data_IF_610776621770
#
_entry.id   IF_610776621770
#
_cell.length_a   1.000
_cell.length_b   1.000
_cell.length_c   1.000
_cell.angle_alpha   90.00
_cell.angle_beta   90.00
_cell.angle_gamma   90.00
#
_symmetry.space_group_name_H-M   'P 1'
#
loop_
_entity.id
_entity.type
_entity.pdbx_description
1 polymer ?
#
# COMPACT_ATOMS: atom_id res chain seq x y z
N UNK A 1 0.84 -13.65 -69.36
CA UNK A 1 1.21 -12.95 -68.20
C UNK A 1 0.49 -12.55 -66.71
N UNK A 2 1.59 -13.25 -65.81
CA UNK A 2 0.77 -12.71 -64.39
C UNK A 2 1.38 -11.66 -63.60
N UNK A 3 0.56 -10.94 -62.45
CA UNK A 3 0.80 -10.78 -61.29
C UNK A 3 0.40 -9.13 -61.16
N UNK A 4 -0.81 -8.63 -60.62
CA UNK A 4 -1.27 -9.18 -58.75
C UNK A 4 -1.05 -7.72 -58.42
N UNK A 5 -1.59 -6.96 -57.93
CA UNK A 5 -2.01 -6.06 -56.63
C UNK A 5 -2.89 -6.78 -56.02
N UNK A 6 -2.78 -6.90 -54.69
CA UNK A 6 -3.57 -7.62 -53.64
C UNK A 6 -4.08 -6.50 -53.14
N UNK A 7 -5.96 -6.58 -52.79
CA UNK A 7 -6.85 -5.89 -51.65
C UNK A 7 -6.34 -6.05 -50.35
N UNK A 8 -6.59 -5.00 -49.61
CA UNK A 8 -7.39 -5.32 -48.06
C UNK A 8 -8.13 -4.21 -47.71
N UNK A 9 -9.01 -3.79 -47.51
CA UNK A 9 -10.61 -2.90 -47.29
C UNK A 9 -10.59 -2.34 -46.02
N UNK A 10 -11.33 -1.41 -46.03
CA UNK A 10 -12.37 -1.04 -45.39
C UNK A 10 -12.53 0.49 -44.40
N UNK A 11 -13.35 1.54 -45.24
CA UNK A 11 -13.60 2.66 -44.58
C UNK A 11 -14.87 2.95 -46.05
N UNK A 12 -16.02 2.77 -45.61
CA UNK A 12 -17.24 3.36 -46.60
C UNK A 12 -18.06 4.67 -45.66
N UNK A 13 -17.83 5.49 -46.11
CA UNK A 13 -18.65 6.77 -45.08
C UNK A 13 -19.08 7.25 -46.05
N UNK A 14 -20.82 6.75 -45.55
CA UNK A 14 -22.96 6.68 -46.59
C UNK A 14 -22.82 8.30 -47.16
N UNK A 15 -22.94 8.85 -47.46
CA UNK A 15 -23.67 9.84 -48.07
C UNK A 15 -24.49 10.16 -47.55
N UNK A 16 -25.04 10.09 -46.04
CA UNK A 16 -26.46 9.72 -45.56
C UNK A 16 -26.55 11.35 -44.67
N UNK A 17 -25.22 12.15 -44.59
CA UNK A 17 -25.45 13.42 -43.22
C UNK A 17 -25.94 14.41 -43.99
N UNK A 18 -25.43 14.76 -45.56
CA UNK A 18 -25.58 15.79 -46.39
C UNK A 18 -27.21 16.10 -46.57
N UNK A 19 -28.34 15.05 -46.49
CA UNK A 19 -30.04 15.07 -46.64
C UNK A 19 -30.32 15.98 -45.51
N UNK A 20 -29.79 15.16 -44.21
CA UNK A 20 -30.70 15.04 -43.19
C UNK A 20 -30.97 17.14 -43.01
N UNK A 21 -29.90 17.41 -42.86
CA UNK A 21 -29.81 19.04 -42.92
C UNK A 21 -31.18 19.88 -43.40
N UNK A 22 -31.48 19.47 -45.03
CA UNK A 22 -32.30 19.87 -45.73
C UNK A 22 -34.03 19.69 -45.29
N UNK A 23 -34.20 19.08 -44.60
CA UNK A 23 -35.47 19.10 -43.71
C UNK A 23 -36.02 19.30 -42.78
N UNK A 24 -35.13 20.27 -42.19
CA UNK A 24 -35.89 21.04 -40.65
C UNK A 24 -36.26 22.22 -41.06
N UNK A 25 -36.79 22.65 -41.97
CA UNK A 25 -37.61 23.75 -42.58
C UNK A 25 -39.16 24.24 -42.37
N UNK A 26 -40.02 22.73 -42.25
CA UNK A 26 -41.60 22.55 -42.18
C UNK A 26 -42.28 21.91 -41.30
N UNK A 27 -42.18 21.46 -39.90
CA UNK A 27 -42.77 20.39 -39.63
C UNK A 27 -43.13 21.19 -37.71
N UNK A 28 -44.36 20.89 -37.76
CA UNK A 28 -45.23 20.92 -36.45
C UNK A 28 -45.00 20.04 -35.11
N UNK A 29 -45.17 20.72 -33.94
CA UNK A 29 -44.77 20.16 -33.08
C UNK A 29 -44.97 18.81 -32.39
N UNK A 30 -45.89 18.14 -33.08
CA UNK A 30 -46.03 16.89 -33.07
C UNK A 30 -45.31 15.58 -33.96
N UNK A 31 -44.38 15.88 -35.12
CA UNK A 31 -43.60 15.53 -35.83
C UNK A 31 -42.16 15.63 -35.28
N UNK A 32 -41.88 16.56 -34.72
CA UNK A 32 -40.39 16.59 -33.68
C UNK A 32 -41.04 15.66 -32.36
N UNK A 33 -42.00 15.12 -31.94
CA UNK A 33 -41.80 14.45 -30.98
C UNK A 33 -41.55 12.70 -31.44
N UNK A 34 -42.44 12.33 -32.40
CA UNK A 34 -42.51 11.54 -33.68
C UNK A 34 -40.95 10.87 -33.63
N UNK A 35 -40.20 11.95 -34.34
CA UNK A 35 -38.64 12.00 -35.12
C UNK A 35 -37.93 11.85 -33.51
N UNK A 36 -37.82 12.08 -32.61
CA UNK A 36 -37.83 11.99 -31.25
C UNK A 36 -37.57 10.85 -30.48
N UNK A 37 -39.00 10.34 -30.34
CA UNK A 37 -39.21 8.97 -29.77
C UNK A 37 -38.49 7.89 -30.95
N UNK A 38 -38.44 8.15 -32.51
CA UNK A 38 -37.98 7.15 -33.26
C UNK A 38 -35.86 7.39 -32.99
N UNK A 39 -36.03 8.48 -32.76
CA UNK A 39 -34.15 8.43 -32.63
C UNK A 39 -33.33 8.00 -31.17
N UNK A 40 -34.70 7.70 -30.23
CA UNK A 40 -34.67 6.90 -28.77
C UNK A 40 -34.99 5.57 -28.85
N UNK A 41 -35.81 5.19 -30.04
CA UNK A 41 -35.35 3.63 -30.25
C UNK A 41 -34.57 3.27 -31.57
N UNK A 42 -33.58 3.94 -31.99
CA UNK A 42 -32.82 3.63 -32.71
C UNK A 42 -31.12 3.97 -32.04
N UNK A 43 -31.15 4.75 -30.94
CA UNK A 43 -30.10 4.33 -29.96
C UNK A 43 -29.85 2.91 -29.36
N UNK A 44 -29.51 2.37 -30.22
CA UNK A 44 -28.24 1.06 -29.48
C UNK A 44 -27.48 1.75 -28.84
N UNK A 45 -27.84 2.26 -27.62
CA UNK A 45 -26.68 2.42 -26.51
C UNK A 45 -26.03 0.75 -26.41
N UNK A 46 -24.96 0.60 -27.26
CA UNK A 46 -24.12 -0.68 -26.73
C UNK A 46 -23.81 0.08 -25.46
N UNK A 47 -24.56 -0.25 -24.00
CA UNK A 47 -24.03 -0.38 -23.01
C UNK A 47 -22.36 -0.97 -23.90
N UNK A 48 -21.15 -0.67 -23.42
CA UNK A 48 -20.12 -1.41 -23.43
C UNK A 48 -20.55 -1.52 -22.16
N UNK A 49 -20.36 -2.90 -21.49
CA UNK A 49 -20.48 -3.97 -20.78
C UNK A 49 -18.93 -3.51 -20.61
N UNK A 50 -18.44 -2.67 -20.16
CA UNK A 50 -17.42 -2.85 -19.45
C UNK A 50 -17.36 -4.31 -18.63
N UNK A 51 -16.79 -5.09 -19.12
CA UNK A 51 -16.75 -6.73 -18.46
C UNK A 51 -16.06 -6.17 -17.25
N UNK A 52 -16.43 -6.27 -16.08
CA UNK A 52 -15.65 -6.26 -15.03
C UNK A 52 -15.01 -7.69 -15.13
N UNK A 53 -13.58 -7.58 -15.44
CA UNK A 53 -12.48 -8.92 -14.96
C UNK A 53 -12.99 -9.89 -13.98
N UNK A 54 -14.35 -9.97 -13.79
CA UNK A 54 -14.83 -10.92 -12.66
C UNK A 54 -13.91 -12.27 -13.01
N UNK A 55 -13.54 -12.67 -14.38
CA UNK A 55 -13.25 -13.78 -14.83
C UNK A 55 -11.86 -13.70 -14.09
N UNK A 56 -10.70 -12.46 -14.27
CA UNK A 56 -9.38 -12.47 -13.61
C UNK A 56 -9.21 -12.61 -12.06
N UNK A 57 -10.75 -11.82 -11.45
CA UNK A 57 -10.87 -12.25 -9.50
C UNK A 57 -11.35 -13.31 -9.48
N UNK A 58 -11.83 -14.28 -9.92
CA UNK A 58 -12.50 -15.57 -9.56
C UNK A 58 -11.35 -16.49 -10.06
N UNK A 59 -10.37 -16.50 -11.04
CA UNK A 59 -9.09 -17.17 -11.16
C UNK A 59 -7.90 -16.79 -10.45
N UNK A 60 -8.07 -15.89 -10.25
CA UNK A 60 -7.21 -15.10 -8.64
C UNK A 60 -7.38 -15.69 -7.73
N UNK A 61 -8.60 -15.66 -7.06
CA UNK A 61 -9.38 -16.51 -5.84
C UNK A 61 -8.80 -18.13 -5.53
N UNK A 62 -8.91 -18.48 -7.18
CA UNK A 62 -9.06 -20.14 -7.25
C UNK A 62 -7.82 -20.61 -7.44
N UNK A 63 -6.85 -19.64 -7.62
CA UNK A 63 -5.12 -19.80 -7.77
C UNK A 63 -4.61 -19.82 -6.60
N UNK A 64 -5.38 -18.91 -5.38
CA UNK A 64 -4.53 -18.87 -4.29
C UNK A 64 -5.25 -19.91 -3.49
N UNK A 65 -6.12 -20.05 -3.21
CA UNK A 65 -6.61 -20.80 -2.69
C UNK A 65 -5.70 -22.20 -2.35
N UNK A 66 -5.91 -23.17 -3.68
CA UNK A 66 -4.88 -24.25 -3.93
C UNK A 66 -3.68 -24.23 -3.74
N UNK A 67 -2.91 -23.34 -4.21
CA UNK A 67 -1.25 -23.17 -3.58
C UNK A 67 -1.30 -22.53 -2.33
N UNK A 68 -2.23 -22.20 -1.14
CA UNK A 68 -1.87 -21.72 -0.25
C UNK A 68 -1.87 -23.12 1.43
N UNK A 69 -3.08 -24.03 0.65
CA UNK A 69 -3.21 -25.15 1.65
C UNK A 69 -1.84 -25.72 1.49
N UNK A 70 -1.14 -26.06 0.65
CA UNK A 70 0.14 -27.01 0.41
C UNK A 70 1.44 -25.92 1.20
N UNK A 71 0.98 -24.86 1.26
CA UNK A 71 2.23 -23.94 1.72
C UNK A 71 1.86 -23.84 3.41
N UNK A 72 0.81 -24.06 3.79
CA UNK A 72 0.30 -23.92 5.54
C UNK A 72 1.07 -24.26 5.96
N UNK A 73 0.87 -25.70 5.79
CA UNK A 73 1.53 -26.82 6.84
C UNK A 73 3.15 -27.10 7.40
N UNK A 74 3.77 -26.74 6.23
CA UNK A 74 5.26 -26.17 6.29
C UNK A 74 5.48 -25.13 6.74
N UNK A 75 5.15 -23.94 6.62
CA UNK A 75 5.04 -22.91 7.26
C UNK A 75 5.18 -22.84 8.84
N UNK A 76 3.72 -23.12 9.34
CA UNK A 76 3.52 -23.49 10.14
C UNK A 76 4.31 -24.60 10.76
N UNK A 77 4.90 -25.62 10.38
CA UNK A 77 6.04 -25.99 11.14
C UNK A 77 7.20 -25.37 11.41
N UNK A 78 7.79 -24.45 10.41
CA UNK A 78 8.67 -23.69 10.65
C UNK A 78 8.78 -22.67 11.75
N UNK A 79 7.47 -21.91 11.83
CA UNK A 79 7.05 -21.11 12.92
C UNK A 79 7.40 -21.70 14.47
N UNK A 80 6.42 -22.65 14.10
CA UNK A 80 6.14 -23.96 15.53
C UNK A 80 7.58 -24.11 16.24
N UNK A 81 8.47 -24.57 15.07
CA UNK A 81 9.89 -24.67 15.52
C UNK A 81 10.41 -23.23 16.41
N UNK A 82 9.86 -22.43 15.58
CA UNK A 82 11.53 -20.86 16.12
C UNK A 82 10.49 -20.82 17.31
N UNK A 83 9.12 -20.67 17.50
CA UNK A 83 8.49 -20.57 18.65
C UNK A 83 8.64 -21.59 20.19
N UNK A 84 9.53 -23.03 19.83
CA UNK A 84 9.91 -23.85 20.86
C UNK A 84 10.43 -23.51 21.55
N UNK A 85 11.62 -22.17 21.36
CA UNK A 85 13.03 -21.91 21.93
C UNK A 85 13.23 -20.70 21.98
N UNK A 86 12.28 -20.27 22.53
CA UNK A 86 12.39 -18.67 22.60
C UNK A 86 13.87 -18.24 23.55
N UNK A 87 14.39 -17.18 23.03
CA UNK A 87 15.23 -16.58 23.47
C UNK A 87 14.83 -15.26 23.74
N UNK A 88 15.21 -14.15 25.01
CA UNK A 88 15.28 -12.48 25.60
C UNK A 88 16.61 -12.04 25.88
N UNK A 89 16.86 -11.11 25.28
CA UNK A 89 18.24 -10.08 25.39
C UNK A 89 17.23 -8.82 25.87
N UNK A 90 18.30 -7.83 26.75
CA UNK A 90 17.32 -7.30 27.13
C UNK A 90 18.39 -5.70 26.63
N UNK A 91 18.47 -4.76 26.18
CA UNK A 91 18.58 -3.28 26.06
C UNK A 91 18.26 -1.98 27.21
N UNK A 92 18.92 -1.84 27.71
CA UNK A 92 19.49 -0.90 29.12
C UNK A 92 20.14 0.47 28.47
N UNK A 93 19.68 1.51 28.20
CA UNK A 93 20.93 2.57 28.22
C UNK A 93 21.60 2.53 29.65
N UNK A 94 20.90 2.66 30.79
CA UNK A 94 21.82 2.68 32.11
C UNK A 94 22.75 1.76 32.46
N UNK A 95 22.63 0.10 31.49
CA UNK A 95 23.60 -0.83 31.63
C UNK A 95 23.16 -1.44 32.42
N UNK A 96 21.98 -1.56 32.78
CA UNK A 96 21.14 -2.49 33.75
C UNK A 96 20.92 -4.06 33.10
N UNK A 97 20.65 -3.59 30.82
CA UNK A 97 20.70 -4.82 30.89
C UNK A 97 21.84 -5.27 30.25
N UNK A 98 21.01 -6.65 29.30
CA UNK A 98 22.39 -7.55 29.03
C UNK A 98 23.48 -6.26 27.94
N UNK A 99 22.76 -5.90 27.11
CA UNK A 99 23.19 -4.42 26.20
C UNK A 99 22.70 -3.04 26.54
N UNK A 100 23.73 -1.88 25.78
CA UNK A 100 23.30 -0.51 25.85
C UNK A 100 22.48 -0.16 25.20
N UNK A 101 22.87 -0.34 23.66
CA UNK A 101 22.32 -0.69 22.26
C UNK A 101 21.47 -1.68 21.57
N UNK A 102 20.83 -0.77 20.90
CA UNK A 102 20.12 -2.12 19.82
C UNK A 102 20.95 -3.11 19.13
N UNK A 103 21.88 -2.37 18.36
CA UNK A 103 22.93 -2.84 17.77
C UNK A 103 23.69 -3.88 18.34
N UNK A 104 24.37 -3.64 19.07
CA UNK A 104 24.93 -4.54 20.15
C UNK A 104 24.29 -6.04 19.81
N UNK A 105 23.20 -5.88 20.62
CA UNK A 105 22.04 -6.62 21.14
C UNK A 105 21.70 -7.63 19.92
N UNK A 106 21.71 -7.00 18.42
CA UNK A 106 21.16 -7.26 17.44
C UNK A 106 22.83 -8.25 16.76
N UNK A 107 23.88 -7.80 17.18
CA UNK A 107 25.22 -8.47 16.75
C UNK A 107 25.31 -9.80 17.67
N UNK A 108 24.69 -9.88 18.97
CA UNK A 108 24.86 -11.09 19.61
C UNK A 108 23.94 -12.42 19.09
N UNK A 109 23.10 -11.63 18.30
CA UNK A 109 22.42 -12.99 17.37
C UNK A 109 23.39 -13.85 16.37
N UNK A 110 23.59 -15.33 16.38
CA UNK A 110 23.77 -15.92 15.62
C UNK A 110 23.82 -15.82 14.01
N UNK A 111 24.13 -15.21 13.53
CA UNK A 111 24.01 -15.72 12.01
C UNK A 111 22.81 -17.23 11.63
N UNK A 112 21.71 -17.68 10.57
CA UNK A 112 21.15 -18.03 10.43
C UNK A 112 20.42 -18.21 11.66
N UNK A 113 19.80 -17.62 12.43
CA UNK A 113 18.82 -18.07 13.31
C UNK A 113 17.44 -18.05 13.48
N UNK A 114 17.09 -19.33 14.14
CA UNK A 114 16.00 -20.33 13.72
C UNK A 114 15.21 -20.59 14.66
N UNK A 115 15.83 -19.68 16.03
CA UNK A 115 14.60 -19.23 17.11
C UNK A 115 14.07 -18.18 17.30
N UNK A 116 13.08 -17.84 17.85
CA UNK A 116 12.36 -16.40 18.05
C UNK A 116 13.21 -15.57 19.47
N UNK A 117 14.29 -15.07 19.16
CA UNK A 117 14.93 -13.68 19.79
C UNK A 117 14.20 -12.45 19.82
N UNK A 118 13.69 -12.28 21.01
CA UNK A 118 12.54 -10.79 21.34
C UNK A 118 14.15 -10.56 22.10
N UNK A 119 14.10 -8.92 21.63
CA UNK A 119 15.01 -7.77 21.70
C UNK A 119 13.84 -7.34 22.90
N UNK A 120 14.45 -6.85 24.04
CA UNK A 120 13.40 -6.22 25.01
C UNK A 120 14.15 -4.98 25.54
N UNK A 121 13.87 -4.21 24.83
CA UNK A 121 14.12 -2.71 24.61
C UNK A 121 13.31 -1.83 25.87
N UNK A 122 14.31 -1.38 26.77
CA UNK A 122 13.81 -0.23 28.22
C UNK A 122 13.59 0.59 27.36
N UNK A 123 12.39 2.13 27.90
CA UNK A 123 12.11 3.12 27.35
C UNK A 123 13.53 3.89 27.26
N UNK A 124 13.55 4.62 26.69
CA UNK A 124 14.41 5.40 26.07
C UNK A 124 14.90 6.25 24.81
N UNK A 125 15.17 6.88 24.47
CA UNK A 125 15.81 7.51 22.72
C UNK A 125 16.84 7.09 22.40
N UNK A 126 16.53 5.74 21.45
CA UNK A 126 17.87 4.97 20.16
C UNK A 126 18.17 6.06 19.31
N UNK A 127 19.59 6.80 19.43
CA UNK A 127 19.80 7.50 18.10
C UNK A 127 20.67 6.23 17.04
N UNK A 128 19.76 5.54 16.86
CA UNK A 128 21.00 4.67 15.94
C UNK A 128 20.40 4.43 14.32
N UNK A 129 21.46 3.90 13.71
CA UNK A 129 20.67 3.43 12.13
C UNK A 129 21.06 1.71 12.06
N UNK A 130 19.67 1.19 12.51
CA UNK A 130 19.86 -0.13 12.48
C UNK A 130 19.32 -1.25 11.31
N UNK A 131 19.91 -1.86 11.10
CA UNK A 131 19.73 -2.90 10.06
C UNK A 131 19.52 -4.58 10.35
N UNK A 132 18.55 -5.00 10.03
CA UNK A 132 18.42 -6.82 10.44
C UNK A 132 18.55 -7.45 9.35
N UNK A 133 19.47 -8.41 9.02
CA UNK A 133 20.07 -8.70 7.84
C UNK A 133 19.00 -10.02 7.50
N UNK A 134 18.94 -10.41 6.16
CA UNK A 134 17.98 -11.77 6.02
C UNK A 134 18.81 -12.85 6.66
N UNK A 135 19.95 -13.03 7.54
CA UNK A 135 20.69 -13.84 8.01
C UNK A 135 19.78 -14.19 9.35
N UNK A 136 19.11 -12.97 9.98
CA UNK A 136 18.61 -12.98 11.45
C UNK A 136 17.23 -13.22 11.12
N UNK A 137 16.74 -13.96 10.88
CA UNK A 137 14.57 -14.43 11.03
C UNK A 137 14.96 -14.72 12.14
N UNK A 138 13.23 -14.86 12.46
CA UNK A 138 12.51 -14.62 13.97
C UNK A 138 13.24 -13.35 14.76
N UNK A 139 13.60 -12.63 14.46
CA UNK A 139 13.99 -11.61 15.74
C UNK A 139 12.25 -10.93 15.92
N UNK A 140 12.36 -10.47 16.96
CA UNK A 140 11.25 -9.60 17.47
C UNK A 140 11.91 -8.35 18.57
N UNK A 141 11.18 -7.04 18.02
CA UNK A 141 12.01 -5.75 18.97
C UNK A 141 10.79 -5.87 20.03
N UNK A 142 10.32 -5.62 20.82
CA UNK A 142 9.63 -5.35 21.93
C UNK A 142 10.28 -4.32 23.09
N UNK A 143 9.09 -3.29 23.32
CA UNK A 143 9.02 -2.17 23.81
C UNK A 143 7.98 -2.52 24.92
N UNK A 144 8.20 -1.30 26.14
CA UNK A 144 6.86 -1.06 27.34
C UNK A 144 5.99 -0.41 26.52
N UNK A 145 4.67 -1.06 26.45
CA UNK A 145 3.36 0.17 25.76
C UNK A 145 2.96 0.84 26.48
N UNK A 146 3.13 1.15 28.01
CA UNK A 146 2.52 2.72 28.50
C UNK A 146 3.84 3.81 28.25
N UNK A 147 5.55 3.17 27.41
CA UNK A 147 6.34 3.79 27.84
C UNK A 147 7.17 3.57 26.11
N UNK A 148 7.02 3.23 25.39
CA UNK A 148 7.79 2.77 23.85
C UNK A 148 8.95 3.53 23.77
N UNK A 149 10.53 3.06 23.81
CA UNK A 149 11.42 3.12 22.97
C UNK A 149 11.05 4.10 21.87
N UNK A 150 11.76 4.58 21.50
CA UNK A 150 11.87 5.36 19.82
C UNK A 150 13.38 5.30 19.41
N UNK A 151 13.42 4.32 18.14
CA UNK A 151 14.39 4.63 17.33
C UNK A 151 14.61 5.75 15.93
N UNK A 152 15.15 6.25 16.57
CA UNK A 152 15.76 7.63 15.60
C UNK A 152 16.74 7.76 14.87
N UNK A 153 16.41 8.34 13.59
CA UNK A 153 17.60 8.92 12.53
C UNK A 153 17.32 10.20 12.12
N UNK A 154 17.91 10.88 10.97
CA UNK A 154 17.71 12.12 10.13
C UNK A 154 18.33 11.89 8.78
N UNK A 155 18.33 10.62 8.35
CA UNK A 155 19.08 10.40 6.81
C UNK A 155 17.90 10.72 5.72
N UNK A 156 18.48 11.27 4.45
CA UNK A 156 17.56 11.82 3.23
C UNK A 156 18.26 11.11 2.63
N UNK A 157 17.34 11.03 1.62
CA UNK A 157 18.38 10.15 0.52
C UNK A 157 19.10 11.17 -0.45
N UNK A 158 19.59 12.25 -0.07
CA UNK A 158 20.49 13.08 -0.64
C UNK A 158 21.30 13.21 0.25
N UNK A 159 21.57 12.91 1.39
CA UNK A 159 22.61 12.74 2.52
C UNK A 159 23.90 11.77 1.72
N UNK A 160 24.90 12.11 2.06
CA UNK A 160 26.17 11.61 1.77
C UNK A 160 26.40 10.10 2.44
N UNK A 161 26.32 9.54 1.30
CA UNK A 161 26.65 7.83 1.92
C UNK A 161 28.25 7.74 2.16
N UNK A 162 28.73 6.72 2.66
CA UNK A 162 29.67 6.16 2.78
C UNK A 162 31.17 6.51 1.91
N UNK A 163 30.53 6.27 0.40
CA UNK A 163 31.23 6.39 -0.80
C UNK A 163 31.15 7.96 -1.52
N UNK A 164 30.87 8.86 -0.40
CA UNK A 164 30.44 9.66 -0.99
C UNK A 164 29.31 9.90 -2.19
N UNK A 165 28.74 8.89 -2.41
CA UNK A 165 27.54 8.59 -3.03
C UNK A 165 26.10 8.82 -2.67
N UNK A 166 24.89 10.04 -2.86
CA UNK A 166 23.64 9.72 -2.18
C UNK A 166 23.68 8.28 -1.77
N UNK A 167 22.72 8.38 -0.29
CA UNK A 167 21.75 7.48 0.14
C UNK A 167 21.28 6.46 -0.91
N UNK A 168 20.43 7.89 -1.32
CA UNK A 168 18.79 7.43 -1.93
C UNK A 168 17.96 6.82 -1.03
N UNK A 169 16.56 6.87 -1.71
CA UNK A 169 15.33 6.69 -0.15
C UNK A 169 16.00 5.48 -0.20
N UNK A 170 16.46 4.72 -0.37
CA UNK A 170 16.57 3.14 -0.20
C UNK A 170 17.29 2.98 1.33
N UNK A 171 18.41 3.62 1.11
CA UNK A 171 19.27 3.50 2.36
C UNK A 171 19.33 5.12 3.30
N UNK A 172 18.14 5.51 2.98
CA UNK A 172 17.77 6.54 4.21
C UNK A 172 16.74 5.80 5.42
N UNK A 173 16.42 4.96 5.34
CA UNK A 173 16.11 4.33 6.08
C UNK A 173 16.92 4.36 7.88
N UNK A 174 15.79 4.66 9.00
CA UNK A 174 16.61 4.60 10.33
C UNK A 174 16.64 3.32 10.73
N UNK A 175 15.63 2.78 10.40
CA UNK A 175 15.52 0.98 10.94
C UNK A 175 15.46 0.21 8.93
N UNK A 176 16.38 -0.75 8.62
CA UNK A 176 15.82 -1.48 7.82
C UNK A 176 16.00 -2.92 8.12
N UNK A 177 14.84 -3.26 8.01
CA UNK A 177 14.22 -5.38 8.14
C UNK A 177 14.19 -5.70 7.24
N UNK A 178 15.72 -6.30 6.48
CA UNK A 178 15.81 -7.57 5.77
C UNK A 178 15.21 -9.02 5.95
N UNK A 179 15.23 -9.47 7.61
CA UNK A 179 14.75 -10.34 8.11
C UNK A 179 13.84 -10.86 7.98
N UNK A 180 13.54 -12.60 7.66
CA UNK A 180 11.62 -12.63 7.37
C UNK A 180 11.37 -13.14 8.94
N UNK A 181 10.19 -13.34 9.19
CA UNK A 181 9.34 -13.09 10.32
C UNK A 181 9.72 -12.74 11.71
N UNK A 182 10.35 -11.00 11.13
CA UNK A 182 10.41 -10.17 12.01
C UNK A 182 9.31 -9.75 12.82
N UNK A 183 9.51 -9.27 14.19
CA UNK A 183 8.15 -8.68 14.67
C UNK A 183 8.59 -7.65 15.42
N UNK A 184 7.79 -6.05 15.41
CA UNK A 184 7.61 -5.33 16.52
C UNK A 184 6.93 -5.47 17.29
N UNK A 185 6.78 -4.82 18.69
CA UNK A 185 5.56 -4.53 19.58
C UNK A 185 5.67 -3.48 20.06
N UNK A 186 5.35 -2.33 20.38
CA UNK A 186 5.52 -0.96 21.06
C UNK A 186 6.67 -0.16 20.96
N UNK A 187 6.97 -0.25 19.65
CA UNK A 187 8.24 0.73 19.13
C UNK A 187 7.81 1.81 18.53
N UNK A 188 8.46 2.82 18.70
CA UNK A 188 8.78 4.44 17.75
C UNK A 188 9.78 4.28 16.65
N UNK A 189 9.32 4.01 15.27
CA UNK A 189 10.28 4.50 14.32
C UNK A 189 10.16 5.65 14.25
N UNK A 190 11.43 6.31 14.18
CA UNK A 190 11.26 7.96 13.81
C UNK A 190 12.59 8.02 12.83
N UNK A 191 11.99 9.13 11.34
CA UNK A 191 12.99 10.17 10.81
C UNK A 191 12.93 11.10 11.25
N UNK A 192 13.75 12.13 11.45
CA UNK A 192 13.37 13.17 12.27
C UNK A 192 13.63 14.27 11.29
N UNK A 193 14.35 14.09 10.46
CA UNK A 193 15.31 14.54 9.04
C UNK A 193 14.32 15.85 8.81
N UNK A 194 14.23 17.74 8.50
CA UNK A 194 13.41 18.50 8.40
C UNK A 194 13.09 17.85 6.63
N UNK A 195 12.19 18.49 6.42
CA UNK A 195 10.89 18.58 4.91
C UNK A 195 10.27 19.37 4.70
N UNK A 196 10.70 20.03 3.50
CA UNK A 196 10.18 20.59 2.61
C UNK A 196 9.29 20.01 1.15
N UNK A 197 7.93 20.38 1.48
CA UNK A 197 7.38 19.49 0.01
C UNK A 197 7.58 19.87 -1.16
N UNK A 198 8.29 19.31 -1.82
CA UNK A 198 8.79 19.66 -3.42
C UNK A 198 10.04 19.33 -3.35
N UNK A 199 10.92 19.66 -2.43
CA UNK A 199 12.76 19.27 -2.72
C UNK A 199 12.83 17.83 -2.95
N UNK A 200 13.67 18.47 -3.71
CA UNK A 200 14.64 16.95 -4.49
C UNK A 200 15.80 16.53 -3.33
N UNK A 201 15.46 14.68 -3.06
CA UNK A 201 16.18 14.29 -2.02
C UNK A 201 16.24 14.60 -0.73
N UNK A 202 15.08 15.26 -0.30
CA UNK A 202 14.37 14.95 1.33
C UNK A 202 13.55 13.81 1.53
N UNK A 203 13.67 12.47 0.44
CA UNK A 203 13.04 11.32 1.26
C UNK A 203 13.90 11.26 2.27
N UNK A 204 12.51 10.74 3.42
CA UNK A 204 13.41 10.43 4.66
C UNK A 204 12.69 9.15 5.54
N UNK A 205 13.17 8.20 5.46
CA UNK A 205 12.44 6.62 5.67
C UNK A 205 12.53 6.31 7.03
N UNK A 206 11.52 6.00 7.99
CA UNK A 206 11.99 5.74 9.18
C UNK A 206 11.69 4.33 9.45
N UNK A 207 11.37 3.28 8.63
CA UNK A 207 11.12 2.22 8.61
C UNK A 207 11.18 1.56 7.49
N UNK A 208 12.16 0.56 7.09
CA UNK A 208 12.61 -0.12 5.41
C UNK A 208 12.25 -1.39 5.63
N UNK A 209 10.66 -2.36 4.85
CA UNK A 209 10.56 -3.67 4.93
C UNK A 209 11.22 -4.51 4.00
N UNK A 210 11.94 -4.80 3.62
CA UNK A 210 12.29 -5.92 2.66
C UNK A 210 11.87 -7.31 2.91
N UNK A 211 11.76 -7.56 3.97
CA UNK A 211 12.06 -9.07 4.68
C UNK A 211 10.38 -9.25 4.90
N UNK A 212 9.90 -10.77 3.91
CA UNK A 212 8.38 -11.47 4.42
C UNK A 212 8.12 -11.65 5.77
N UNK A 213 6.46 -11.72 5.50
CA UNK A 213 6.47 -11.97 7.23
C UNK A 213 6.84 -11.61 7.79
N UNK A 214 6.66 -10.04 7.97
CA UNK A 214 6.84 -8.95 9.17
C UNK A 214 5.79 -8.83 10.14
N UNK A 215 5.21 -8.49 11.02
CA UNK A 215 4.25 -8.27 12.14
C UNK A 215 4.54 -6.95 13.05
N UNK A 216 3.79 -5.70 13.09
CA UNK A 216 3.25 -4.64 13.83
C UNK A 216 2.33 -4.51 14.87
N UNK A 217 2.81 -4.26 15.93
CA UNK A 217 1.99 -4.15 16.82
C UNK A 217 1.81 -3.42 17.69
N UNK A 218 0.82 -2.02 18.07
CA UNK A 218 0.95 -1.00 18.34
C UNK A 218 2.10 -0.10 18.42
N UNK A 219 2.78 -0.18 17.00
CA UNK A 219 3.82 0.42 16.75
C UNK A 219 3.41 1.67 15.99
N UNK A 220 4.55 2.91 16.26
CA UNK A 220 4.36 4.20 15.56
C UNK A 220 5.34 4.30 14.96
N UNK A 221 5.26 4.94 13.44
CA UNK A 221 5.87 5.43 12.26
C UNK A 221 6.15 6.78 12.30
N UNK A 222 7.09 7.92 12.26
CA UNK A 222 7.25 9.20 11.96
C UNK A 222 7.95 9.61 11.68
N UNK A 223 8.02 10.36 10.02
CA UNK A 223 8.29 11.02 9.59
C UNK A 223 7.92 11.98 8.51
N UNK A 224 8.65 12.72 7.22
CA UNK A 224 7.60 13.46 6.64
C UNK A 224 7.45 12.50 4.99
N UNK A 225 8.00 12.91 4.73
CA UNK A 225 8.35 12.41 2.58
C UNK A 225 8.97 10.91 3.00
N UNK A 226 8.35 10.07 2.38
CA UNK A 226 8.20 8.59 2.25
C UNK A 226 8.97 7.84 3.66
N UNK A 227 7.58 8.37 4.58
CA UNK A 227 8.36 7.58 6.23
C UNK A 227 8.11 5.74 5.80
N UNK A 228 7.75 5.33 5.97
CA UNK A 228 7.31 3.91 5.72
C UNK A 228 7.50 3.30 4.44
N UNK A 229 8.56 2.84 4.26
CA UNK A 229 8.99 1.96 2.85
C UNK A 229 8.42 0.84 3.20
N UNK A 230 7.49 0.18 2.72
CA UNK A 230 6.71 -1.36 2.98
C UNK A 230 7.24 -1.64 1.69
N UNK A 231 8.37 -1.97 1.36
CA UNK A 231 8.96 -2.58 0.02
C UNK A 231 8.74 -3.56 -0.70
N UNK A 232 8.65 -4.73 0.16
CA UNK A 232 8.61 -5.91 -0.62
C UNK A 232 8.08 -7.35 0.63
N UNK A 233 7.27 -8.16 0.69
CA UNK A 233 6.76 -9.20 1.16
C UNK A 233 5.27 -9.30 1.80
N UNK A 234 4.94 -10.23 2.92
CA UNK A 234 3.77 -10.26 3.18
C UNK A 234 3.78 -9.53 4.58
N UNK A 235 3.14 -8.61 4.86
CA UNK A 235 2.93 -7.69 6.06
C UNK A 235 2.01 -7.41 6.77
N UNK A 236 2.28 -7.39 8.02
CA UNK A 236 0.71 -7.13 9.13
C UNK A 236 1.14 -6.29 10.23
N UNK A 237 0.03 -5.14 10.19
CA UNK A 237 0.27 -3.75 10.92
C UNK A 237 -0.75 -3.79 11.42
N UNK A 238 -0.88 -3.96 13.17
CA UNK A 238 -1.80 -4.14 13.59
C UNK A 238 -2.04 -2.86 14.95
N UNK A 239 -3.05 -2.10 15.00
CA UNK A 239 -3.14 -1.04 15.71
C UNK A 239 -2.24 0.02 15.84
N UNK A 240 -1.72 0.52 14.58
CA UNK A 240 -0.20 1.38 14.55
C UNK A 240 -0.64 2.59 14.45
N UNK A 241 0.08 3.34 14.82
CA UNK A 241 -0.03 5.16 14.25
C UNK A 241 1.44 5.08 13.14
N UNK A 242 0.82 5.99 12.12
CA UNK A 242 1.61 6.17 11.05
C UNK A 242 1.31 7.59 10.43
N UNK A 243 2.11 8.53 10.71
CA UNK A 243 2.46 9.79 10.21
C UNK A 243 3.27 10.24 9.16
N UNK A 244 3.09 11.28 8.49
CA UNK A 244 3.82 11.68 6.86
C UNK A 244 3.10 12.77 6.48
N UNK A 245 3.87 13.36 5.54
CA UNK A 245 3.48 14.13 3.99
C UNK A 245 2.76 13.10 3.22
N UNK A 246 4.40 13.19 1.90
CA UNK A 246 4.07 12.91 0.61
C UNK A 246 4.63 11.33 0.66
N UNK A 247 3.86 10.11 0.18
CA UNK A 247 4.05 8.49 0.10
C UNK A 247 4.26 8.47 1.06
N UNK A 248 3.77 8.52 2.27
CA UNK A 248 4.55 8.37 3.86
C UNK A 248 4.19 6.81 4.27
N UNK A 249 3.39 6.14 3.15
CA UNK A 249 3.24 4.40 2.44
C UNK A 249 3.25 3.83 1.53
N UNK A 250 5.06 3.50 1.16
CA UNK A 250 4.69 2.89 -0.25
C UNK A 250 5.74 1.79 -0.48
N UNK A 251 5.46 1.84 -1.71
CA UNK A 251 6.34 0.49 -1.75
C UNK A 251 5.65 -0.61 -2.62
N UNK A 252 6.00 -1.98 -2.82
CA UNK A 252 5.18 -3.18 -3.46
C UNK A 252 4.84 -4.39 -2.74
N UNK A 253 5.29 -4.17 -1.41
CA UNK A 253 4.71 -5.37 -0.54
C UNK A 253 2.93 -5.94 -0.19
N UNK A 254 2.79 -7.05 -0.18
CA UNK A 254 1.24 -7.33 0.37
C UNK A 254 1.05 -7.01 1.56
N UNK A 255 0.11 -6.10 1.87
CA UNK A 255 0.37 -5.72 3.45
C UNK A 255 -1.18 -5.30 4.18
N UNK A 256 -1.61 -5.77 5.01
CA UNK A 256 -2.42 -5.61 5.63
C UNK A 256 -2.04 -4.52 7.30
N UNK A 257 -3.13 -3.60 7.05
CA UNK A 257 -3.30 -2.81 7.49
C UNK A 257 -4.66 -2.82 8.59
N UNK A 258 -4.48 -2.68 9.62
CA UNK A 258 -5.84 -3.02 10.30
C UNK A 258 -5.63 -1.93 12.06
N UNK A 259 -7.30 -1.75 12.03
CA UNK A 259 -6.97 -0.60 12.80
C UNK A 259 -5.86 0.36 12.94
N UNK A 260 -5.74 0.72 11.76
CA UNK A 260 -4.25 2.07 11.75
C UNK A 260 -4.76 3.05 12.23
N UNK A 261 -4.35 3.84 12.65
CA UNK A 261 -4.24 5.54 12.39
C UNK A 261 -3.17 6.33 11.81
N UNK A 262 -3.74 6.99 10.69
CA UNK A 262 -3.18 7.19 9.40
C UNK A 262 -3.14 9.21 9.44
N UNK A 263 -1.84 9.58 10.25
CA UNK A 263 -1.69 11.36 10.29
C UNK A 263 -1.27 11.98 9.37
N UNK A 264 -1.82 12.79 8.81
CA UNK A 264 -0.95 13.40 7.57
C UNK A 264 -1.06 14.77 8.28
N UNK A 265 0.49 15.29 8.12
CA UNK A 265 1.07 16.34 8.54
C UNK A 265 1.58 17.22 7.10
N UNK A 266 0.96 16.97 6.12
CA UNK A 266 1.23 17.90 4.98
C UNK A 266 0.40 19.28 5.10
N UNK A 267 1.57 20.33 4.71
CA UNK A 267 1.10 21.92 4.84
C UNK A 267 0.71 21.87 2.91
N UNK A 268 0.75 20.86 1.94
CA UNK A 268 0.35 21.31 0.85
C UNK A 268 -0.27 19.94 0.38
N UNK A 269 -0.85 19.96 -0.92
CA UNK A 269 -1.29 18.85 -1.62
C UNK A 269 -0.52 17.51 -1.68
N UNK A 270 -0.43 16.55 -1.02
CA UNK A 270 0.05 15.08 -0.53
C UNK A 270 -0.26 13.71 -1.14
N UNK A 271 0.13 12.69 -0.59
CA UNK A 271 -0.38 11.06 -0.86
C UNK A 271 -0.45 10.63 0.32
N UNK A 272 -1.12 9.99 0.75
CA UNK A 272 -0.96 8.62 2.13
C UNK A 272 0.02 7.50 1.48
N UNK A 273 -0.28 7.40 0.40
CA UNK A 273 -0.42 5.72 0.02
C UNK A 273 0.35 6.09 -1.53
N UNK A 274 1.59 5.42 -1.96
CA UNK A 274 2.18 5.36 -3.43
C UNK A 274 2.96 3.63 -3.70
N UNK A 275 1.73 3.25 -4.20
CA UNK A 275 1.77 1.69 -4.36
C UNK A 275 2.68 1.37 -5.73
N UNK A 276 3.40 -0.04 -5.65
CA UNK A 276 4.38 0.39 -6.43
C UNK A 276 4.01 -1.34 -7.49
N UNK A 277 3.02 -1.62 -7.45
CA UNK A 277 2.49 -2.73 -8.25
C UNK A 277 2.72 -2.89 -9.55
N UNK A 278 3.69 -3.61 -10.12
CA UNK A 278 4.29 -3.25 -11.84
C UNK A 278 3.61 -4.24 -13.06
N UNK A 279 2.99 -5.15 -12.11
CA UNK A 279 1.71 -6.03 -13.64
C UNK A 279 0.84 -6.69 -12.62
N UNK A 280 -0.21 -6.98 -13.54
CA UNK A 280 -1.76 -7.72 -13.09
C UNK A 280 -1.45 -9.04 -12.07
N UNK A 281 -0.13 -9.81 -12.74
CA UNK A 281 0.11 -10.94 -12.28
C UNK A 281 0.71 -10.94 -10.81
N UNK A 282 1.14 -10.06 -10.12
CA UNK A 282 1.66 -9.74 -8.57
C UNK A 282 0.58 -9.53 -7.80
N UNK A 283 0.55 -10.18 -6.46
CA UNK A 283 -0.37 -10.20 -5.90
C UNK A 283 -0.22 -9.12 -4.50
N UNK A 284 1.00 -8.34 -5.04
CA UNK A 284 1.22 -6.83 -4.19
C UNK A 284 0.21 -6.03 -4.10
N UNK A 285 0.03 -5.07 -3.04
CA UNK A 285 -1.35 -4.37 -2.71
C UNK A 285 -0.93 -3.78 -1.27
N UNK A 286 -1.76 -2.64 -0.95
CA UNK A 286 -2.26 -2.30 0.29
C UNK A 286 -3.80 -2.65 0.78
N UNK A 287 -4.02 -3.11 1.85
CA UNK A 287 -5.40 -2.99 2.32
C UNK A 287 -5.51 -2.71 3.45
N UNK A 288 -6.57 -1.90 4.04
CA UNK A 288 -6.70 -1.04 5.46
C UNK A 288 -7.79 -1.26 5.23
N UNK A 289 -8.18 -1.60 6.63
CA UNK A 289 -9.12 -1.87 7.19
C UNK A 289 -9.55 -1.73 9.15
N UNK A 290 -10.92 -0.83 9.10
CA UNK A 290 -11.33 -0.05 10.47
C UNK A 290 -9.98 0.86 10.72
N UNK A 291 -9.33 1.61 9.65
CA UNK A 291 -8.20 2.79 9.56
C UNK A 291 -9.07 3.93 10.49
N UNK A 292 -8.18 4.79 10.50
CA UNK A 292 -8.76 6.39 10.56
C UNK A 292 -7.83 7.27 10.07
N UNK A 293 -8.35 8.01 8.95
CA UNK A 293 -7.47 9.04 8.28
C UNK A 293 -7.86 10.83 8.62
N UNK A 294 -6.65 10.84 8.69
CA UNK A 294 -6.89 12.34 10.22
C UNK A 294 -5.56 13.10 9.64
N UNK A 295 -5.57 14.66 10.13
CA UNK A 295 -4.48 14.69 10.35
C UNK A 295 -4.53 16.45 9.31
N UNK A 296 -3.08 16.95 8.72
CA UNK A 296 -3.53 18.30 8.31
C UNK A 296 -3.00 18.33 6.88
N UNK A 297 -3.76 19.47 6.09
CA UNK A 297 -3.17 19.70 4.86
C UNK A 297 -4.46 19.16 3.90
N UNK A 298 -3.93 18.87 3.09
CA UNK A 298 -5.14 18.58 1.60
C UNK A 298 -4.24 16.81 1.17
N UNK A 299 -5.53 15.37 1.08
CA UNK A 299 -4.43 14.11 0.92
C UNK A 299 -5.25 13.90 -0.38
N UNK A 300 -4.56 13.19 -1.60
CA UNK A 300 -5.11 11.87 -2.37
C UNK A 300 -4.58 10.71 -0.67
N UNK A 301 -6.29 9.72 -1.14
CA UNK A 301 -5.73 8.20 -0.38
C UNK A 301 -4.34 7.23 -1.21
N UNK A 302 -4.11 7.70 -2.38
CA UNK A 302 -3.00 7.32 -3.29
C UNK A 302 -2.88 7.30 -4.26
N UNK A 303 -1.49 7.46 -4.87
CA UNK A 303 -1.06 7.78 -6.19
C UNK A 303 0.06 6.59 -6.84
N UNK A 304 -0.47 6.29 -8.21
CA UNK A 304 -0.30 4.82 -8.90
C UNK A 304 1.45 4.99 -8.78
N UNK A 305 2.15 5.14 -8.26
CA UNK A 305 3.28 4.60 -8.09
C UNK A 305 4.11 3.72 -9.46
N UNK A 306 2.94 2.18 -9.34
CA UNK A 306 3.33 1.36 -10.35
C UNK A 306 2.01 1.34 -10.94
N UNK A 307 2.20 1.22 -12.67
CA UNK A 307 1.48 1.16 -13.53
C UNK A 307 -0.18 0.00 -13.45
N UNK A 308 -0.13 -0.55 -12.00
CA UNK A 308 -1.07 -1.92 -11.87
C UNK A 308 -1.15 -1.66 -10.53
N UNK A 309 -0.86 -0.32 -9.89
CA UNK A 309 -1.00 0.12 -8.18
C UNK A 309 -2.00 -0.52 -8.08
N UNK A 310 -2.35 -1.43 -6.33
CA UNK A 310 -3.15 -1.90 -5.65
C UNK A 310 -3.19 -0.56 -4.58
N UNK A 311 -4.69 -0.38 -3.86
CA UNK A 311 -4.94 0.14 -2.85
C UNK A 311 -6.31 -0.21 -2.28
N UNK A 312 -6.76 -0.47 -1.35
CA UNK A 312 -7.93 -0.63 -0.96
C UNK A 312 -8.33 -0.27 0.84
N UNK A 313 -9.45 0.49 1.02
CA UNK A 313 -9.72 0.74 2.25
C UNK A 313 -11.00 0.58 2.62
N UNK A 314 -10.72 -0.11 3.86
CA UNK A 314 -12.68 -0.71 3.81
C UNK A 314 -13.01 -0.38 5.65
N UNK A 315 -13.87 -0.16 6.00
CA UNK A 315 -14.57 0.54 7.10
C UNK A 315 -13.63 1.40 8.01
N UNK A 316 -12.85 2.22 6.57
CA UNK A 316 -12.16 3.18 7.13
C UNK A 316 -12.66 4.58 7.46
N UNK A 317 -12.61 5.36 8.47
CA UNK A 317 -13.25 6.39 8.68
C UNK A 317 -12.23 7.91 8.26
N UNK A 318 -12.75 8.85 7.34
CA UNK A 318 -11.87 9.53 6.37
C UNK A 318 -12.74 11.00 6.93
N UNK A 319 -11.47 11.43 7.28
CA UNK A 319 -11.62 13.31 7.74
C UNK A 319 -11.56 14.18 6.17
N UNK A 320 -11.81 15.18 6.44
CA UNK A 320 -12.46 16.25 5.18
C UNK A 320 -10.76 16.60 4.85
N UNK A 321 -9.97 16.47 5.07
CA UNK A 321 -8.51 16.58 4.16
C UNK A 321 -8.57 15.69 2.95
N UNK A 322 -9.01 14.14 2.96
CA UNK A 322 -9.31 13.84 2.18
C UNK A 322 -9.93 14.37 0.76
N UNK A 323 -9.17 14.61 -0.26
CA UNK A 323 -9.47 15.58 -1.71
C UNK A 323 -10.89 14.35 -2.08
N UNK A 324 -11.43 15.79 -2.68
CA UNK A 324 -12.82 14.97 -3.42
C UNK A 324 -12.76 14.22 -4.19
N UNK A 325 -11.30 14.06 -5.39
CA UNK A 325 -10.96 13.30 -6.12
C UNK A 325 -10.49 12.29 -6.14
N UNK A 326 -10.03 11.75 -4.65
CA UNK A 326 -9.40 10.50 -3.30
C UNK A 326 -8.22 9.86 -3.95
N UNK A 327 -7.73 9.56 -5.14
CA UNK A 327 -6.73 9.35 -5.83
C UNK A 327 -6.43 9.88 -7.03
N UNK A 328 -4.99 9.58 -7.35
CA UNK A 328 -4.24 10.20 -8.51
C UNK A 328 -3.53 8.90 -9.04
N UNK A 329 -3.63 9.29 -10.60
CA UNK A 329 -2.81 8.16 -11.72
C UNK A 329 -1.19 8.68 -11.61
N UNK A 330 -0.85 9.64 -10.87
CA UNK A 330 0.57 9.92 -11.14
C UNK A 330 0.87 10.84 -12.24
N UNK A 331 -0.18 11.06 -12.78
CA UNK A 331 0.06 11.73 -14.29
C UNK A 331 -0.10 11.07 -15.35
N UNK A 332 -0.22 9.74 -15.02
CA UNK A 332 -0.12 8.64 -16.65
C UNK A 332 -1.50 8.26 -16.35
N UNK A 333 -2.42 8.70 -17.65
CA UNK A 333 -4.07 8.39 -17.72
C UNK A 333 -3.74 6.90 -18.17
N UNK A 334 -2.95 6.09 -18.70
CA UNK A 334 -2.77 4.55 -18.87
C UNK A 334 -2.89 3.86 -17.55
N UNK A 335 -2.84 4.94 -16.96
CA UNK A 335 -2.73 3.32 -15.37
C UNK A 335 -4.11 3.34 -14.86
N UNK A 336 -5.20 4.80 -15.52
CA UNK A 336 -6.32 4.58 -15.01
C UNK A 336 -7.35 3.37 -15.18
N UNK A 337 -7.06 2.37 -16.42
CA UNK A 337 -7.27 1.14 -16.45
C UNK A 337 -6.90 -0.27 -16.00
N UNK A 338 -6.21 -0.02 -15.13
CA UNK A 338 -5.11 -1.00 -14.92
C UNK A 338 -4.57 -0.93 -13.54
N UNK A 339 -4.64 0.16 -12.66
CA UNK A 339 -5.10 0.30 -11.29
C UNK A 339 -5.79 -0.47 -10.63
N UNK A 340 -5.88 -0.71 -9.37
CA UNK A 340 -7.25 -1.16 -8.48
C UNK A 340 -6.97 -0.05 -7.56
N UNK A 341 -7.98 0.52 -7.16
CA UNK A 341 -8.46 1.38 -6.48
C UNK A 341 -9.41 1.32 -5.69
N UNK A 342 -9.42 1.19 -4.23
CA UNK A 342 -11.27 0.52 -4.09
C UNK A 342 -11.24 1.27 -2.84
N UNK A 343 -12.75 1.52 -2.12
CA UNK A 343 -13.30 2.33 -1.28
C UNK A 343 -14.10 1.39 -0.78
N UNK A 344 -14.21 0.31 0.41
CA UNK A 344 -15.65 -0.18 0.86
C UNK A 344 -16.09 0.24 2.16
N UNK A 345 -17.60 0.56 2.09
CA UNK A 345 -18.17 1.26 3.69
C UNK A 345 -17.26 1.73 4.25
N UNK A 346 -16.61 3.39 3.78
CA UNK A 346 -15.82 4.39 4.20
C UNK A 346 -16.99 5.61 4.67
N UNK A 347 -16.41 5.87 5.94
CA UNK A 347 -17.09 7.35 6.74
C UNK A 347 -16.36 8.00 7.10
N UNK A 348 -16.78 8.78 7.45
CA UNK A 348 -16.78 10.29 7.39
C UNK A 348 -16.73 11.64 6.21
N UNK A 349 -16.30 12.92 6.46
CA UNK A 349 -16.77 13.82 5.71
C UNK A 349 -15.50 13.75 4.56
N UNK A 350 -14.66 12.63 4.52
CA UNK A 350 -13.74 12.51 3.35
C UNK A 350 -14.25 11.53 2.55
N UNK A 351 -15.19 10.56 2.94
CA UNK A 351 -15.32 9.65 1.95
C UNK A 351 -16.61 9.65 1.19
N UNK A 352 -17.17 10.95 1.03
CA UNK A 352 -17.79 10.88 -0.56
C UNK A 352 -17.51 11.27 -1.63
N UNK A 353 -18.18 9.93 -2.28
CA UNK A 353 -17.75 9.21 -3.20
C UNK A 353 -18.32 10.33 -4.71
N UNK A 354 -19.04 11.25 -4.54
CA UNK A 354 -19.45 11.82 -5.34
C UNK A 354 -18.24 12.82 -6.43
N UNK A 355 -17.18 13.34 -5.52
CA UNK A 355 -16.15 14.00 -6.56
C UNK A 355 -14.73 13.16 -6.77
N UNK A 356 -15.30 11.74 -6.70
CA UNK A 356 -14.13 10.71 -7.21
C UNK A 356 -13.45 10.71 -8.44
N UNK A 357 -12.75 10.53 -8.61
CA UNK A 357 -11.78 9.52 -10.24
C UNK A 357 -12.28 8.85 -10.72
N UNK A 358 -13.40 9.12 -12.01
CA UNK A 358 -14.23 7.89 -12.58
C UNK A 358 -13.85 6.48 -12.97
N UNK A 359 -12.28 6.14 -12.43
CA UNK A 359 -11.67 4.96 -12.20
C UNK A 359 -11.33 4.44 -11.14
N UNK A 360 -12.00 5.27 -9.62
CA UNK A 360 -12.25 5.01 -8.49
C UNK A 360 -12.87 3.74 -8.23
N UNK A 361 -13.24 2.69 -7.27
CA UNK A 361 -13.52 1.73 -7.66
C UNK A 361 -14.55 1.73 -6.09
N UNK A 362 -16.21 2.02 -6.12
CA UNK A 362 -16.96 1.32 -5.00
C UNK A 362 -17.33 0.05 -4.91
N UNK A 363 -16.32 -0.58 -3.88
CA UNK A 363 -16.58 -2.25 -4.16
C UNK A 363 -18.26 -2.70 -3.42
N UNK A 364 -18.27 -3.76 -3.96
CA UNK A 364 -19.46 -4.71 -3.43
C UNK A 364 -18.97 -5.43 -1.93
N UNK A 365 -19.63 -6.20 -1.17
CA UNK A 365 -19.27 -7.41 -0.56
C UNK A 365 -18.37 -8.13 -0.35
N UNK A 366 -18.79 -8.95 -1.78
CA UNK A 366 -18.13 -10.04 -2.99
C UNK A 366 -16.17 -9.09 -3.26
N UNK A 367 -16.34 -8.06 -3.76
CA UNK A 367 -15.20 -7.58 -4.15
C UNK A 367 -14.16 -7.12 -3.22
N UNK A 368 -14.77 -7.03 -2.19
CA UNK A 368 -14.23 -6.62 -0.54
C UNK A 368 -13.57 -7.96 -0.20
N UNK A 369 -14.08 -8.80 -0.08
CA UNK A 369 -13.98 -9.78 0.91
C UNK A 369 -12.53 -9.91 0.92
N UNK A 370 -12.04 -10.56 -0.55
CA UNK A 370 -10.60 -10.95 0.06
C UNK A 370 -9.92 -9.52 0.51
N UNK A 371 -9.86 -8.37 0.70
CA UNK A 371 -8.92 -7.39 1.39
C UNK A 371 -8.97 -7.07 2.81
N UNK A 372 -10.04 -7.54 3.06
CA UNK A 372 -10.97 -7.31 4.50
C UNK A 372 -10.35 -8.66 5.80
N UNK A 373 -9.52 -9.13 5.68
CA UNK A 373 -9.17 -10.30 6.33
C UNK A 373 -7.47 -10.81 6.31
N UNK A 374 -7.07 -11.65 7.03
CA UNK A 374 -5.53 -11.95 7.50
C UNK A 374 -5.66 -12.73 5.69
N UNK A 375 -6.48 -13.56 5.50
CA UNK A 375 -6.13 -14.29 4.17
C UNK A 375 -5.66 -13.52 3.11
N UNK A 376 -5.61 -12.30 3.51
CA UNK A 376 -5.12 -10.94 2.04
C UNK A 376 -3.76 -11.47 2.16
N UNK A 377 -3.02 -11.63 3.56
CA UNK A 377 -1.63 -11.67 3.78
C UNK A 377 -1.19 -12.86 3.83
N UNK A 378 -2.02 -14.37 3.65
CA UNK A 378 -1.37 -15.94 3.66
C UNK A 378 -1.38 -16.13 5.58
N UNK A 379 -2.38 -15.02 6.20
CA UNK A 379 -2.17 -14.92 7.61
C UNK A 379 -1.69 -16.33 8.58
N UNK A 380 -2.69 -16.96 8.27
CA UNK A 380 -3.09 -18.32 9.08
C UNK A 380 -1.30 -19.15 8.49
N UNK A 381 -0.85 -18.95 7.79
CA UNK A 381 0.32 -19.63 7.49
C UNK A 381 1.68 -19.27 8.40
N UNK A 382 1.62 -17.78 8.64
CA UNK A 382 2.99 -17.50 9.43
C UNK A 382 2.47 -16.63 10.49
N UNK A 383 1.57 -15.95 10.66
CA UNK A 383 1.06 -15.01 11.90
C UNK A 383 1.04 -16.26 13.29
N UNK A 384 1.56 -15.93 14.23
CA UNK A 384 1.48 -15.70 15.65
C UNK A 384 0.26 -15.82 16.38
N UNK A 385 -0.34 -16.98 15.88
CA UNK A 385 -2.05 -16.84 17.29
C UNK A 385 -1.11 -16.61 18.78
N UNK A 386 -1.43 -15.39 18.96
CA UNK A 386 -1.45 -15.37 20.42
C UNK A 386 -3.07 -16.11 20.86
N UNK A 387 -3.18 -17.89 21.23
CA UNK A 387 -4.22 -18.00 21.81
C UNK A 387 -4.15 -17.26 22.94
#
# INVERSE_FOLDING_TARGET
MKRKYNILPGLEISVTLVSICRAMVSKTHSQLIILFLFLLSSLNITSSSYTHDAGNFDKWVSRNVKKYEKRKTILKTKVKVAESNKAIITVRQDGSGDFKTISEALNSIPPRNTRRVTVSISPGVYREKVMIPRTMAFVTLSGNAENPPTITGNDTASASGRNGTPLGTFQSATVAVDASYFVAINIKFENSAPHEIGRRGEQGVALRISGTKAAFYNCSFSGAQDTLYDHKGLHFFNNCYIQGSVDFIFGSARSLYQNCYLNSTSTKVASITAQKRTNSSLESGFSFKNCTVTGSGHVYLGRAWGDYSRVVFSYTYMDNLVLPKGWSDWGDQNRDSRVYYGEYMCSGPGANLAGRVPWARVLTDEEAKPFIGTQFIEGDTWLINTS
#
